data_IF_878529328558
#
_entry.id   IF_878529328558
#
_cell.length_a   1.000
_cell.length_b   1.000
_cell.length_c   1.000
_cell.angle_alpha   90.00
_cell.angle_beta   90.00
_cell.angle_gamma   90.00
#
_symmetry.space_group_name_H-M   'P 1'
#
loop_
_entity.id
_entity.type
_entity.pdbx_description
1 polymer ?
#
# COMPACT_ATOMS: atom_id res chain seq x y z
N UNK A 1 13.04 -5.13 20.72
CA UNK A 1 12.49 -5.49 19.44
C UNK A 1 13.06 -6.61 18.94
N UNK A 2 12.10 -7.58 18.55
CA UNK A 2 12.81 -8.84 17.95
C UNK A 2 13.44 -8.89 16.28
N UNK A 3 14.15 -8.55 15.41
CA UNK A 3 14.52 -9.28 14.73
C UNK A 3 13.64 -10.16 13.42
N UNK A 4 12.48 -10.03 12.73
CA UNK A 4 12.45 -10.90 11.58
C UNK A 4 13.34 -10.94 10.50
N UNK A 5 13.77 -12.42 10.77
CA UNK A 5 14.59 -12.32 9.12
C UNK A 5 13.91 -12.94 7.77
N UNK A 6 14.63 -12.13 7.12
CA UNK A 6 13.35 -12.04 5.59
C UNK A 6 12.11 -11.46 5.95
N UNK A 7 12.34 -10.36 6.28
CA UNK A 7 11.03 -9.20 6.06
C UNK A 7 11.46 -8.48 4.89
N UNK A 8 10.35 -8.91 3.71
CA UNK A 8 10.12 -8.18 2.42
C UNK A 8 9.42 -7.16 3.03
N UNK A 9 9.76 -6.03 2.52
CA UNK A 9 9.34 -5.03 2.40
C UNK A 9 8.87 -4.48 1.06
N UNK A 10 7.95 -3.74 0.32
CA UNK A 10 7.19 -3.28 -0.93
C UNK A 10 6.63 -1.92 -0.50
N UNK A 11 7.21 -1.00 -1.62
CA UNK A 11 6.61 0.41 -1.71
C UNK A 11 6.10 0.45 -2.84
N UNK A 12 4.56 0.91 -2.81
CA UNK A 12 3.45 1.06 -3.90
C UNK A 12 3.58 2.77 -3.85
N UNK A 13 4.47 3.77 -4.89
CA UNK A 13 4.19 4.76 -5.32
C UNK A 13 3.60 5.53 -6.66
N UNK A 14 3.41 6.59 -6.66
CA UNK A 14 3.20 7.07 -7.75
C UNK A 14 4.84 7.68 -8.39
N UNK A 15 4.91 7.95 -10.11
CA UNK A 15 6.31 8.31 -10.37
C UNK A 15 7.24 7.14 -10.88
N UNK A 16 6.94 6.11 -10.54
CA UNK A 16 7.39 4.25 -10.63
C UNK A 16 6.27 3.52 -12.03
N UNK A 17 6.90 3.12 -12.88
CA UNK A 17 5.63 2.14 -13.51
C UNK A 17 4.86 1.24 -13.14
N UNK A 18 3.83 0.80 -12.97
CA UNK A 18 2.93 0.16 -12.46
C UNK A 18 3.01 -1.45 -12.56
N UNK A 19 3.66 -1.87 -13.59
CA UNK A 19 4.45 -3.08 -13.96
C UNK A 19 5.42 -3.67 -13.23
N UNK A 20 5.97 -2.77 -12.72
CA UNK A 20 7.71 -3.40 -11.51
C UNK A 20 6.88 -3.46 -10.46
N UNK A 21 6.19 -2.48 -9.77
CA UNK A 21 5.50 -2.95 -9.01
C UNK A 21 4.77 -4.25 -8.75
N UNK A 22 3.41 -4.22 -9.73
CA UNK A 22 2.67 -5.38 -10.11
C UNK A 22 3.89 -6.93 -10.17
N UNK A 23 5.01 -6.94 -10.46
CA UNK A 23 5.61 -7.69 -10.71
C UNK A 23 6.29 -8.30 -9.19
N UNK A 24 6.60 -7.44 -8.59
CA UNK A 24 7.22 -7.44 -7.27
C UNK A 24 6.08 -7.69 -5.93
N UNK A 25 4.70 -7.63 -6.61
CA UNK A 25 4.12 -8.31 -5.50
C UNK A 25 3.19 -9.38 -5.76
N UNK A 26 4.07 -10.78 -6.93
CA UNK A 26 4.04 -11.70 -7.41
C UNK A 26 4.54 -12.54 -5.95
N UNK A 27 5.38 -11.75 -5.45
CA UNK A 27 5.65 -12.33 -4.28
C UNK A 27 5.58 -11.75 -2.72
N UNK A 28 4.54 -12.17 -2.55
CA UNK A 28 4.17 -11.41 -0.95
C UNK A 28 4.63 -10.55 0.10
N UNK A 29 4.85 -9.42 0.05
CA UNK A 29 5.44 -8.90 0.98
C UNK A 29 4.56 -8.89 1.97
N UNK A 30 5.58 -8.57 3.44
CA UNK A 30 4.96 -8.65 5.10
C UNK A 30 4.70 -7.44 5.03
N UNK A 31 5.33 -6.20 4.58
CA UNK A 31 4.87 -4.92 4.86
C UNK A 31 5.06 -3.92 3.30
N UNK A 32 3.54 -3.00 3.48
CA UNK A 32 3.83 -2.69 2.24
C UNK A 32 3.45 -0.96 2.90
N UNK A 33 4.27 0.00 2.24
CA UNK A 33 4.28 1.62 2.18
C UNK A 33 3.51 2.11 0.98
N UNK A 34 3.06 2.73 1.06
CA UNK A 34 1.98 3.28 0.00
C UNK A 34 1.35 4.52 -0.04
N UNK A 35 1.42 5.44 -1.40
CA UNK A 35 0.58 6.79 -1.10
C UNK A 35 -0.68 5.95 -1.34
N UNK A 36 -2.37 6.65 -0.78
CA UNK A 36 -2.90 6.40 -1.09
C UNK A 36 -3.89 6.03 -2.51
N UNK A 37 -3.46 7.05 -3.52
CA UNK A 37 -3.77 6.41 -4.90
C UNK A 37 -3.28 5.83 -5.05
N UNK A 38 -2.14 4.69 -5.19
CA UNK A 38 -1.52 4.53 -5.76
C UNK A 38 -1.65 2.87 -4.92
N UNK A 39 -1.84 2.72 -3.53
CA UNK A 39 -2.16 1.39 -3.19
C UNK A 39 -3.55 1.06 -4.20
N UNK A 40 -4.80 2.66 -3.83
CA UNK A 40 -5.97 2.14 -4.34
C UNK A 40 -6.12 1.50 -6.36
N UNK A 41 -5.15 2.09 -6.94
CA UNK A 41 -4.90 1.52 -8.31
C UNK A 41 -4.63 -0.29 -7.79
N UNK A 42 -4.15 -0.42 -7.22
CA UNK A 42 -3.64 -1.93 -6.95
C UNK A 42 -4.55 -2.59 -6.73
N UNK A 43 -5.14 -2.31 -5.77
CA UNK A 43 -6.67 -2.51 -4.84
C UNK A 43 -7.84 -3.53 -6.13
N UNK A 44 -7.91 -1.86 -6.87
CA UNK A 44 -9.16 -1.85 -8.07
C UNK A 44 -8.52 -3.51 -8.97
N UNK A 45 -7.52 -3.32 -9.04
CA UNK A 45 -6.59 -4.51 -10.26
C UNK A 45 -6.55 -5.72 -9.71
N UNK A 46 -6.93 -5.87 -8.70
CA UNK A 46 -6.80 -6.99 -8.19
C UNK A 46 -4.89 -7.55 -7.90
N UNK A 47 -4.48 -6.71 -7.48
CA UNK A 47 -2.55 -6.88 -7.51
C UNK A 47 -2.56 -7.08 -6.46
N UNK A 48 -2.96 -6.62 -5.22
CA UNK A 48 -3.01 -6.56 -3.75
C UNK A 48 -4.08 -6.85 -3.35
N UNK A 49 -4.23 -7.57 -2.19
CA UNK A 49 -5.26 -7.67 -0.96
C UNK A 49 -5.02 -7.49 -0.11
N UNK A 50 -5.85 -6.89 0.52
CA UNK A 50 -5.49 -6.50 2.19
C UNK A 50 -6.64 -7.69 3.17
N UNK A 51 -6.92 -8.78 2.50
CA UNK A 51 -7.80 -9.99 3.32
C UNK A 51 -7.02 -10.30 4.83
N UNK A 52 -5.57 -10.28 5.03
CA UNK A 52 -4.91 -10.53 5.17
C UNK A 52 -4.54 -9.40 6.43
N UNK A 53 -4.63 -8.59 6.49
CA UNK A 53 -4.22 -7.15 6.95
C UNK A 53 -4.60 -7.18 8.29
N UNK A 54 -3.26 -7.05 9.19
CA UNK A 54 -3.60 -6.70 10.93
C UNK A 54 -3.58 -5.57 11.13
N UNK A 55 -2.93 -4.85 10.50
CA UNK A 55 -2.23 -3.78 11.17
C UNK A 55 -2.06 -2.71 9.89
N UNK A 56 -3.02 -1.81 10.07
CA UNK A 56 -2.92 -0.31 9.18
C UNK A 56 -2.39 0.85 10.18
N UNK A 57 -1.47 1.59 9.34
CA UNK A 57 -0.80 2.66 9.83
C UNK A 57 -0.88 3.58 8.67
N UNK A 58 -1.48 4.86 8.77
CA UNK A 58 -1.67 6.35 8.51
C UNK A 58 -1.59 7.28 9.34
N UNK A 59 0.03 7.72 8.18
CA UNK A 59 0.80 9.09 8.71
C UNK A 59 0.42 9.86 7.94
N UNK A 60 0.68 11.48 8.66
CA UNK A 60 0.11 12.37 8.24
C UNK A 60 -1.62 12.62 7.79
N UNK A 61 -2.80 11.71 8.40
CA UNK A 61 -3.85 11.77 7.63
C UNK A 61 -4.57 13.20 7.66
N UNK A 62 -4.33 14.03 8.68
CA UNK A 62 -5.50 15.38 7.71
C UNK A 62 -4.51 15.68 6.89
N UNK A 63 -3.34 15.75 6.50
CA UNK A 63 -2.82 16.21 5.30
C UNK A 63 -3.40 15.33 3.70
N UNK A 64 -3.29 14.37 3.97
CA UNK A 64 -4.12 13.09 3.73
C UNK A 64 -5.33 13.94 2.49
N UNK A 65 -6.37 14.28 4.06
CA UNK A 65 -7.82 14.90 3.51
C UNK A 65 -7.44 16.03 2.99
N UNK A 66 -6.38 17.03 3.24
CA UNK A 66 -6.59 18.21 2.54
C UNK A 66 -6.51 17.95 1.01
N UNK A 67 -5.16 16.85 0.51
CA UNK A 67 -4.75 16.59 -0.52
C UNK A 67 -5.92 15.73 -1.37
N UNK A 68 -7.53 15.72 -1.17
CA UNK A 68 -8.53 14.79 -1.46
C UNK A 68 -8.34 13.78 -1.50
N UNK A 69 -7.49 12.96 -0.36
CA UNK A 69 -7.86 11.83 -0.74
C UNK A 69 -8.68 11.33 0.81
N UNK A 70 -9.56 11.33 0.59
CA UNK A 70 -10.70 11.13 1.29
C UNK A 70 -11.21 9.74 1.10
N UNK A 71 -12.20 10.24 -0.04
CA UNK A 71 -12.37 8.36 -1.28
C UNK A 71 -11.70 7.59 -1.08
N UNK A 72 -10.26 7.71 -1.17
CA UNK A 72 -9.04 6.47 -1.66
C UNK A 72 -8.67 5.79 -0.09
N UNK A 73 -9.12 6.39 1.20
CA UNK A 73 -8.84 6.59 1.97
C UNK A 73 -9.79 5.20 2.40
N UNK A 74 -11.16 5.68 2.14
CA UNK A 74 -12.42 5.36 2.46
C UNK A 74 -12.40 3.55 2.07
N UNK A 75 -12.22 3.91 0.74
CA UNK A 75 -11.93 2.46 -0.18
C UNK A 75 -10.80 1.35 0.59
N UNK A 76 -9.80 2.24 1.25
CA UNK A 76 -9.17 1.07 1.81
C UNK A 76 -9.23 0.15 2.99
N UNK A 77 -10.04 1.39 3.78
CA UNK A 77 -11.02 0.71 5.38
C UNK A 77 -11.66 0.15 5.36
#
# INVERSE_FOLDING_TARGET
ARFLPNTKILTLCGGQPFGLQRDSLQHAPHIIVATPGRLLDHLQKGTVSLDALNTLVMDEADRMLDMGFSDAIDDVI
#
